data_IF_679013835264
#
_entry.id   IF_679013835264
#
_cell.length_a   1.000
_cell.length_b   1.000
_cell.length_c   1.000
_cell.angle_alpha   90.00
_cell.angle_beta   90.00
_cell.angle_gamma   90.00
#
_symmetry.space_group_name_H-M   'P 1'
#
loop_
_entity.id
_entity.type
_entity.pdbx_description
1 polymer ?
#
# COMPACT_ATOMS: atom_id res chain seq x y z
N UNK A 1 9.17 -6.59 -8.98
CA UNK A 1 7.72 -5.92 -9.39
C UNK A 1 7.19 -6.94 -9.88
N UNK A 2 5.76 -7.42 -9.05
CA UNK A 2 5.28 -8.34 -9.48
C UNK A 2 3.84 -7.31 -10.93
N UNK A 3 3.61 -8.54 -11.35
CA UNK A 3 2.10 -8.17 -12.53
C UNK A 3 1.21 -7.26 -12.28
N UNK A 4 0.52 -7.88 -11.02
CA UNK A 4 -0.27 -7.27 -10.25
C UNK A 4 -0.20 -5.73 -9.82
N UNK A 5 1.46 -5.07 -9.11
CA UNK A 5 1.60 -4.36 -8.81
C UNK A 5 1.60 -3.22 -10.24
N UNK A 6 1.82 -3.49 -11.12
CA UNK A 6 1.94 -2.54 -11.99
C UNK A 6 0.34 -2.36 -12.43
N UNK A 7 -0.35 -3.28 -12.59
CA UNK A 7 -1.74 -2.62 -12.52
C UNK A 7 -2.81 -2.11 -11.77
N UNK A 8 -1.91 -2.06 -10.40
CA UNK A 8 -2.73 -1.21 -9.73
C UNK A 8 -2.36 -0.25 -9.63
N UNK A 9 -0.59 0.03 -9.85
CA UNK A 9 -0.46 1.85 -9.87
C UNK A 9 -1.05 2.22 -11.69
N UNK A 10 -1.12 1.47 -12.79
CA UNK A 10 -2.43 1.95 -13.81
C UNK A 10 -3.93 1.92 -13.24
N UNK A 11 -4.30 1.48 -12.47
CA UNK A 11 -5.59 1.70 -12.04
C UNK A 11 -5.41 3.35 -11.33
N UNK A 12 -3.92 3.50 -10.14
CA UNK A 12 -4.02 4.74 -9.66
C UNK A 12 -4.40 5.93 -10.73
N UNK A 13 -3.40 5.68 -12.26
CA UNK A 13 -3.54 6.56 -12.91
C UNK A 13 -4.73 6.85 -13.51
N UNK A 14 -6.13 5.69 -13.78
CA UNK A 14 -6.74 6.07 -14.60
C UNK A 14 -7.98 6.41 -13.32
N UNK A 15 -7.67 6.18 -12.22
CA UNK A 15 -8.70 6.88 -10.87
C UNK A 15 -8.43 8.20 -10.89
N UNK A 16 -7.29 8.88 -10.64
CA UNK A 16 -6.85 10.18 -10.69
C UNK A 16 -6.58 10.91 -11.60
N UNK A 17 -6.35 10.54 -12.55
CA UNK A 17 -6.36 11.02 -14.33
C UNK A 17 -4.46 11.74 -13.92
N UNK A 18 -3.82 10.57 -13.63
CA UNK A 18 -2.48 11.16 -13.03
C UNK A 18 -1.74 11.21 -14.77
N UNK A 19 -0.44 11.99 -14.62
CA UNK A 19 0.29 11.92 -15.48
C UNK A 19 -0.36 12.71 -17.29
N UNK A 20 -0.92 13.31 -17.27
CA UNK A 20 -1.57 13.46 -18.22
C UNK A 20 -2.75 12.83 -19.16
N UNK A 21 -3.41 11.48 -18.36
CA UNK A 21 -4.47 10.97 -18.65
C UNK A 21 -5.41 11.39 -17.76
N UNK A 22 -6.67 11.50 -19.07
CA UNK A 22 -8.01 11.91 -18.12
C UNK A 22 -8.66 10.47 -17.34
N UNK A 23 -9.00 10.77 -16.06
CA UNK A 23 -9.83 10.15 -15.21
C UNK A 23 -10.66 9.47 -15.94
N UNK A 24 -10.78 8.22 -15.68
CA UNK A 24 -11.67 7.05 -15.59
C UNK A 24 -12.05 5.65 -15.51
N UNK A 25 -12.68 5.82 -14.49
CA UNK A 25 -13.08 4.93 -13.07
C UNK A 25 -13.44 3.42 -13.99
N UNK A 26 -14.32 3.39 -15.22
CA UNK A 26 -14.13 1.78 -15.64
C UNK A 26 -13.09 1.10 -16.15
N UNK A 27 -12.02 2.32 -16.77
CA UNK A 27 -10.93 1.93 -17.04
C UNK A 27 -9.88 1.30 -15.64
N UNK A 28 -9.82 2.16 -14.80
CA UNK A 28 -9.23 1.94 -13.24
C UNK A 28 -9.68 0.80 -12.66
N UNK A 29 -10.70 0.30 -13.13
CA UNK A 29 -11.87 -0.61 -12.68
C UNK A 29 -11.28 -2.27 -13.12
N UNK A 30 -11.41 -2.15 -14.60
CA UNK A 30 -10.26 -3.08 -15.38
C UNK A 30 -9.10 -3.24 -14.73
N UNK A 31 -8.27 -2.43 -14.76
CA UNK A 31 -6.66 -2.63 -14.48
C UNK A 31 -6.79 -3.10 -12.48
N UNK A 32 -7.25 -2.52 -11.87
CA UNK A 32 -7.68 -3.11 -10.53
C UNK A 32 -7.98 -4.35 -10.40
N UNK A 33 -8.85 -4.92 -11.19
CA UNK A 33 -9.65 -6.38 -11.56
C UNK A 33 -8.25 -7.11 -11.86
N UNK A 34 -7.53 -6.85 -12.64
CA UNK A 34 -6.48 -7.28 -13.20
C UNK A 34 -5.36 -7.24 -12.34
N UNK A 35 -5.08 -6.70 -11.42
CA UNK A 35 -4.36 -6.60 -10.58
C UNK A 35 -4.28 -7.34 -8.98
N UNK A 36 -5.75 -7.68 -8.88
CA UNK A 36 -6.49 -8.51 -8.14
C UNK A 36 -6.29 -10.01 -8.73
N UNK A 37 -6.40 -10.00 -9.73
CA UNK A 37 -6.46 -11.57 -10.68
C UNK A 37 -5.02 -12.15 -10.05
N UNK A 38 -4.14 -11.29 -10.43
CA UNK A 38 -2.31 -11.49 -11.16
C UNK A 38 -1.85 -11.39 -9.51
N UNK A 39 -2.56 -11.12 -8.58
CA UNK A 39 -2.17 -10.95 -7.46
C UNK A 39 -2.31 -12.66 -6.66
N UNK A 40 -3.90 -12.64 -7.09
CA UNK A 40 -4.37 -14.16 -6.13
C UNK A 40 -3.33 -15.49 -6.80
N UNK A 41 -3.01 -15.31 -8.34
CA UNK A 41 -2.51 -16.49 -9.17
C UNK A 41 -0.99 -15.98 -8.47
N UNK A 42 -0.55 -14.82 -8.49
CA UNK A 42 0.97 -15.22 -7.73
C UNK A 42 1.18 -16.00 -6.42
N UNK A 43 0.45 -15.47 -5.69
CA UNK A 43 0.86 -16.09 -4.25
C UNK A 43 0.33 -17.38 -4.21
N UNK A 44 -1.30 -17.90 -4.77
CA UNK A 44 -1.22 -19.08 -5.02
C UNK A 44 -0.22 -20.26 -5.43
N UNK A 45 0.54 -20.00 -6.72
CA UNK A 45 1.78 -19.99 -7.35
C UNK A 45 3.09 -20.11 -6.00
N UNK A 46 2.90 -19.42 -5.74
CA UNK A 46 4.04 -19.11 -4.78
C UNK A 46 3.76 -20.47 -3.77
N UNK A 47 2.38 -20.41 -2.98
CA UNK A 47 2.58 -21.55 -1.99
C UNK A 47 2.06 -22.70 -2.59
N UNK A 48 2.16 -23.15 -3.86
CA UNK A 48 2.17 -24.08 -4.70
C UNK A 48 3.53 -24.62 -4.71
N UNK A 49 4.39 -24.14 -4.80
CA UNK A 49 5.64 -24.01 -5.50
C UNK A 49 6.53 -23.71 -4.00
N UNK A 50 6.18 -23.81 -2.92
CA UNK A 50 6.65 -23.76 -1.51
C UNK A 50 7.42 -25.36 -1.11
N UNK A 51 8.19 -25.06 -0.66
CA UNK A 51 8.85 -26.59 -0.25
C UNK A 51 8.51 -26.69 1.56
N UNK A 52 8.38 -25.33 1.93
CA UNK A 52 7.73 -25.85 3.73
C UNK A 52 6.54 -25.76 4.00
N UNK A 53 5.70 -25.49 2.73
CA UNK A 53 4.27 -25.67 3.13
C UNK A 53 3.39 -26.59 2.51
N UNK A 54 3.72 -27.40 3.30
CA UNK A 54 3.18 -29.35 3.32
C UNK A 54 1.91 -29.56 3.24
N UNK A 55 1.19 -29.16 4.35
CA UNK A 55 -0.52 -29.45 5.04
C UNK A 55 -1.24 -28.73 4.28
N UNK A 56 -2.37 -28.80 3.87
CA UNK A 56 -3.57 -27.68 3.07
C UNK A 56 -2.87 -27.10 1.77
N UNK A 57 -1.80 -27.81 1.09
CA UNK A 57 -1.45 -26.76 -0.07
C UNK A 57 -2.27 -26.80 -1.29
N UNK A 58 -2.68 -25.48 -1.82
CA UNK A 58 -3.50 -25.40 -2.95
C UNK A 58 -2.94 -26.55 -3.78
N UNK A 59 -4.31 -27.32 -4.65
CA UNK A 59 -3.61 -27.88 -5.56
C UNK A 59 -3.54 -27.58 -6.97
N UNK A 60 -4.10 -26.25 -7.20
CA UNK A 60 -3.99 -25.35 -8.43
C UNK A 60 -4.34 -24.17 -8.25
N UNK A 61 -3.97 -23.27 -9.19
CA UNK A 61 -4.68 -21.71 -9.30
C UNK A 61 -5.85 -21.64 -8.91
N UNK A 62 -6.53 -20.37 -8.49
CA UNK A 62 -7.85 -20.50 -8.29
C UNK A 62 -8.69 -20.65 -9.34
N UNK A 63 -9.53 -21.26 -9.68
CA UNK A 63 -10.83 -21.16 -10.54
C UNK A 63 -11.40 -19.76 -11.04
N UNK A 64 -11.77 -19.38 -12.17
CA UNK A 64 -12.74 -18.25 -12.64
C UNK A 64 -13.84 -18.39 -11.47
N UNK A 65 -14.46 -18.93 -10.96
CA UNK A 65 -15.62 -18.46 -10.24
C UNK A 65 -15.35 -18.28 -8.92
N UNK A 66 -14.09 -18.58 -8.40
CA UNK A 66 -13.38 -18.39 -7.06
C UNK A 66 -12.80 -17.02 -7.18
N UNK A 67 -12.64 -16.61 -8.47
CA UNK A 67 -11.79 -14.78 -8.67
C UNK A 67 -13.07 -13.91 -8.82
N UNK A 68 -14.00 -14.41 -9.33
CA UNK A 68 -15.17 -13.49 -9.52
C UNK A 68 -16.09 -13.70 -8.24
N UNK A 69 -15.77 -14.53 -7.32
CA UNK A 69 -16.28 -14.52 -5.83
C UNK A 69 -15.67 -13.29 -5.15
N UNK A 70 -14.30 -13.13 -4.96
CA UNK A 70 -13.71 -12.48 -4.70
C UNK A 70 -13.87 -10.51 -5.27
N UNK A 71 -14.14 -10.60 -6.65
CA UNK A 71 -13.79 -9.39 -7.32
C UNK A 71 -15.38 -8.68 -6.55
N UNK A 72 -16.92 -9.85 -7.14
CA UNK A 72 -18.02 -8.90 -6.75
C UNK A 72 -18.08 -9.21 -4.84
N UNK A 73 -17.16 -9.44 -4.54
CA UNK A 73 -17.43 -9.03 -3.06
C UNK A 73 -17.78 -7.38 -3.13
N UNK A 74 -18.76 -7.01 -2.31
CA UNK A 74 -19.16 -5.84 -1.78
C UNK A 74 -17.70 -4.67 -1.48
N UNK A 75 -16.86 -5.38 -0.28
CA UNK A 75 -15.79 -4.35 -0.17
C UNK A 75 -14.55 -4.71 -0.75
N UNK A 76 -14.73 -5.19 -2.08
CA UNK A 76 -14.01 -5.04 -2.88
C UNK A 76 -13.93 -4.78 -4.24
N UNK A 77 -15.14 -5.15 -4.69
CA UNK A 77 -15.94 -4.23 -5.74
C UNK A 77 -15.85 -2.63 -5.55
N UNK A 78 -14.83 -2.27 -6.95
CA UNK A 78 -14.59 -0.98 -6.93
C UNK A 78 -15.20 0.18 -7.23
N UNK A 79 -15.40 0.95 -6.31
CA UNK A 79 -17.03 2.35 -6.19
C UNK A 79 -17.28 2.80 -7.92
N UNK A 80 -17.60 2.80 -8.84
CA UNK A 80 -17.48 3.25 -10.00
C UNK A 80 -18.16 4.82 -9.94
N UNK A 81 -18.44 5.09 -8.34
CA UNK A 81 -19.12 6.99 -8.90
C UNK A 81 -18.19 7.47 -7.80
N UNK A 82 -17.26 7.46 -7.03
CA UNK A 82 -16.78 7.90 -6.10
C UNK A 82 -15.10 7.33 -6.31
N UNK A 83 -14.36 8.64 -6.97
CA UNK A 83 -12.76 8.56 -7.23
C UNK A 83 -12.04 8.36 -5.85
N UNK A 84 -12.39 9.50 -5.09
CA UNK A 84 -11.91 8.85 -3.78
C UNK A 84 -11.72 7.71 -2.86
N UNK A 85 -13.11 7.06 -3.29
CA UNK A 85 -12.75 5.72 -2.21
C UNK A 85 -12.37 4.80 -3.08
N UNK A 86 -12.25 5.06 -4.60
CA UNK A 86 -12.33 3.92 -5.52
C UNK A 86 -10.86 3.83 -5.47
N UNK A 87 -9.98 5.03 -4.86
CA UNK A 87 -8.25 5.50 -4.66
C UNK A 87 -8.05 4.36 -3.49
N UNK A 88 -9.11 5.07 -2.43
CA UNK A 88 -8.87 3.97 -1.10
C UNK A 88 -8.49 2.86 -1.24
N UNK A 89 -9.49 1.74 -2.22
CA UNK A 89 -9.45 0.61 -2.63
C UNK A 89 -8.68 0.25 -3.44
N UNK A 90 -8.23 0.65 -4.24
CA UNK A 90 -6.85 0.76 -5.19
C UNK A 90 -6.00 0.50 -4.45
N UNK A 91 -5.15 1.25 -3.45
CA UNK A 91 -4.67 1.37 -2.46
C UNK A 91 -4.42 0.03 -1.28
N UNK A 92 -5.66 -0.30 -1.28
CA UNK A 92 -6.09 -1.05 0.11
C UNK A 92 -5.41 -2.84 -0.59
N UNK A 93 -5.93 -3.02 -1.75
CA UNK A 93 -5.53 -4.12 -2.62
C UNK A 93 -3.82 -4.02 -3.01
N UNK A 94 -3.39 -3.11 -3.33
CA UNK A 94 -1.89 -3.09 -3.61
C UNK A 94 -0.99 -3.04 -2.29
N UNK A 95 -2.01 -2.89 -1.16
CA UNK A 95 -1.05 -3.18 0.18
C UNK A 95 -0.79 -4.43 0.77
N UNK A 96 -2.49 -5.18 0.42
CA UNK A 96 -2.67 -6.57 0.49
C UNK A 96 -1.55 -7.31 -0.12
N UNK A 97 -0.91 -7.30 -1.64
CA UNK A 97 -0.46 -7.73 -2.60
C UNK A 97 0.82 -7.61 -2.06
N UNK A 98 1.76 -6.31 -1.49
CA UNK A 98 2.84 -6.30 -0.82
C UNK A 98 3.49 -7.10 0.56
N UNK A 99 2.49 -8.16 0.95
CA UNK A 99 2.42 -8.48 2.01
C UNK A 99 3.83 -9.41 2.77
N UNK A 100 4.84 -9.41 1.45
CA UNK A 100 5.97 -9.84 1.61
C UNK A 100 7.02 -8.62 1.68
N UNK A 101 6.88 -7.56 1.36
CA UNK A 101 7.63 -6.42 0.75
C UNK A 101 6.93 -5.56 1.88
N UNK A 102 7.80 -5.12 3.13
CA UNK A 102 6.84 -4.05 3.90
C UNK A 102 8.16 -2.66 3.61
N UNK A 103 8.91 -2.91 3.31
CA UNK A 103 9.50 -1.55 2.67
C UNK A 103 8.25 -0.66 1.52
N UNK A 104 7.96 -1.65 0.92
CA UNK A 104 7.13 -1.34 -0.43
C UNK A 104 5.71 -0.93 0.03
N UNK A 105 5.24 -1.49 0.74
CA UNK A 105 3.85 -1.70 1.58
C UNK A 105 4.12 0.02 2.82
N UNK A 106 5.70 0.21 3.05
CA UNK A 106 5.37 1.38 4.49
C UNK A 106 5.52 2.94 3.06
N UNK A 107 5.88 2.49 2.09
CA UNK A 107 6.25 3.32 1.13
C UNK A 107 5.72 3.51 0.47
N UNK A 108 4.06 2.84 0.04
CA UNK A 108 2.60 3.12 -0.13
C UNK A 108 2.11 4.11 1.03
N UNK A 109 1.84 3.47 2.12
CA UNK A 109 1.39 3.94 3.21
C UNK A 109 1.65 5.56 3.81
N UNK A 110 3.28 5.77 3.62
CA UNK A 110 3.77 7.35 3.12
C UNK A 110 3.43 7.61 1.84
N UNK A 111 3.54 7.64 0.97
CA UNK A 111 3.13 8.29 -0.79
C UNK A 111 1.37 8.76 -0.14
N UNK A 112 0.78 7.70 0.40
CA UNK A 112 -0.90 7.72 0.01
C UNK A 112 -1.31 8.48 1.61
N UNK A 113 -0.59 9.16 2.60
CA UNK A 113 -1.28 9.66 3.73
C UNK A 113 -2.00 9.16 4.28
N UNK A 114 -1.55 7.41 4.46
CA UNK A 114 -2.44 6.61 5.34
C UNK A 114 -3.53 5.93 4.97
N UNK A 115 -4.10 6.54 3.84
CA UNK A 115 -5.27 5.56 2.83
C UNK A 115 -5.10 3.97 2.73
N UNK A 116 -4.25 3.67 2.84
CA UNK A 116 -4.10 2.24 3.20
C UNK A 116 -4.70 1.63 4.72
N UNK A 117 -5.08 0.04 4.98
CA UNK A 117 -5.56 -0.19 6.08
C UNK A 117 -4.90 -0.59 7.03
N UNK A 118 -5.04 0.10 8.25
CA UNK A 118 -4.61 0.14 9.51
C UNK A 118 -5.80 -0.69 10.46
N UNK A 119 -4.97 -1.17 11.27
CA UNK A 119 -5.72 -1.63 12.90
C UNK A 119 -5.65 -0.41 13.33
N UNK A 120 -7.19 -0.06 13.25
CA UNK A 120 -7.60 1.17 14.35
C UNK A 120 -7.22 0.99 16.10
N UNK A 121 -6.86 0.01 16.60
CA UNK A 121 -7.09 -0.22 17.60
C UNK A 121 -5.31 0.15 18.16
N UNK A 122 -4.34 -0.35 17.07
CA UNK A 122 -3.09 -0.49 17.21
C UNK A 122 -2.59 1.08 17.21
N UNK A 123 -3.12 1.43 15.83
CA UNK A 123 -2.57 2.73 15.79
C UNK A 123 -3.13 3.79 16.19
N UNK A 124 -4.30 3.90 17.34
CA UNK A 124 -5.20 4.89 17.97
C UNK A 124 -4.14 5.13 18.90
N UNK A 125 -3.40 3.60 19.58
CA UNK A 125 -2.82 3.87 21.34
C UNK A 125 -1.25 4.42 20.76
N UNK A 126 -0.50 4.01 19.55
CA UNK A 126 0.81 4.64 19.22
C UNK A 126 0.38 6.09 18.80
N UNK A 127 -0.55 6.82 18.17
CA UNK A 127 -0.46 7.69 17.43
C UNK A 127 -0.82 8.76 18.40
N UNK A 128 -1.81 8.66 19.56
CA UNK A 128 -2.28 9.42 20.36
C UNK A 128 -0.77 9.75 21.47
N UNK A 129 -0.01 9.12 21.72
CA UNK A 129 1.04 8.88 22.31
C UNK A 129 2.69 9.53 22.09
N UNK A 130 2.62 9.05 20.44
CA UNK A 130 4.14 9.50 19.99
C UNK A 130 3.82 10.22 18.82
N UNK A 131 2.79 10.41 18.42
CA UNK A 131 2.03 11.13 17.05
C UNK A 131 2.31 10.00 16.08
N UNK A 132 1.87 10.42 14.44
CA UNK A 132 2.45 9.25 13.32
C UNK A 132 4.36 9.40 13.37
N UNK A 133 4.53 7.91 13.05
CA UNK A 133 5.46 7.95 12.43
C UNK A 133 5.68 7.55 11.34
N UNK A 134 6.78 8.49 10.88
CA UNK A 134 7.28 8.99 10.25
C UNK A 134 8.69 8.88 9.95
N UNK A 135 9.46 8.66 10.86
CA UNK A 135 11.23 8.82 10.55
C UNK A 135 11.20 8.06 11.99
N UNK A 136 12.81 7.26 11.71
CA UNK A 136 13.44 7.57 13.09
C UNK A 136 14.05 9.03 13.24
N UNK A 137 14.45 8.93 14.41
CA UNK A 137 15.01 10.43 15.18
C UNK A 137 16.42 10.22 14.65
N UNK A 138 17.01 11.04 14.43
CA UNK A 138 18.59 10.98 14.22
C UNK A 138 18.99 10.95 15.33
N UNK A 139 20.48 10.31 15.30
CA UNK A 139 20.89 9.91 16.63
C UNK A 139 21.38 11.05 17.58
N UNK A 140 21.52 11.33 18.95
CA UNK A 140 22.21 12.50 19.85
C UNK A 140 23.17 13.06 19.17
N UNK A 141 24.06 12.39 18.87
CA UNK A 141 25.46 12.72 18.60
C UNK A 141 25.65 13.73 17.44
N UNK A 142 24.61 13.59 16.35
CA UNK A 142 24.03 14.96 15.46
C UNK A 142 24.13 16.29 15.99
N UNK A 143 23.29 16.08 16.99
CA UNK A 143 23.23 17.29 18.00
C UNK A 143 23.81 18.03 18.54
N UNK A 144 24.60 17.26 19.17
CA UNK A 144 26.20 17.17 19.76
C UNK A 144 27.53 17.88 18.91
N UNK A 145 27.86 16.86 17.67
CA UNK A 145 28.44 17.30 17.26
C UNK A 145 28.40 17.93 15.79
N UNK A 146 27.40 18.21 15.36
CA UNK A 146 26.96 18.69 13.93
C UNK A 146 25.39 19.34 13.93
N UNK A 147 25.62 20.53 14.97
CA UNK A 147 24.15 20.94 15.29
C UNK A 147 23.93 21.73 14.00
N UNK A 148 24.79 22.69 13.35
CA UNK A 148 24.48 23.76 12.35
C UNK A 148 23.41 22.38 11.26
N UNK A 149 24.39 21.55 10.92
CA UNK A 149 23.61 20.70 9.77
C UNK A 149 22.23 19.98 10.50
N UNK A 150 22.11 19.68 11.65
CA UNK A 150 21.30 18.83 12.42
C UNK A 150 19.86 19.93 12.31
N UNK A 151 20.18 20.76 12.66
CA UNK A 151 19.28 22.36 12.92
C UNK A 151 18.65 22.41 11.78
N UNK A 152 19.63 22.73 10.16
CA UNK A 152 18.84 22.87 9.28
C UNK A 152 17.81 21.65 8.64
N UNK A 153 18.24 20.55 9.10
CA UNK A 153 18.09 19.22 8.08
C UNK A 153 16.57 19.04 9.29
N UNK A 154 16.17 19.55 10.73
CA UNK A 154 15.01 19.31 11.41
C UNK A 154 14.33 20.15 11.74
N UNK A 155 14.78 21.57 11.61
CA UNK A 155 13.98 22.83 12.08
C UNK A 155 13.87 22.54 13.32
N UNK A 156 15.17 22.29 14.54
CA UNK A 156 15.69 22.28 15.52
C UNK A 156 14.46 21.34 16.06
N UNK A 157 13.95 20.64 15.88
CA UNK A 157 12.98 19.26 16.19
C UNK A 157 13.43 17.97 15.71
N UNK A 158 13.48 17.27 16.45
CA UNK A 158 13.99 15.90 16.10
C UNK A 158 12.55 14.96 16.84
N UNK A 159 11.39 14.85 16.19
CA UNK A 159 10.35 14.03 16.04
C UNK A 159 10.27 12.84 15.53
N UNK A 160 9.88 11.68 15.99
CA UNK A 160 9.27 10.45 15.08
C UNK A 160 7.74 10.69 14.39
N UNK A 161 7.32 11.82 14.32
CA UNK A 161 6.41 12.78 13.68
C UNK A 161 6.34 13.31 12.52
N UNK A 162 7.94 13.88 12.59
CA UNK A 162 8.93 14.88 11.80
C UNK A 162 8.23 14.31 10.16
N UNK A 163 7.52 14.91 9.16
CA UNK A 163 7.54 14.31 7.71
C UNK A 163 9.19 14.42 6.71
N UNK A 164 9.44 13.23 5.97
CA UNK A 164 10.20 13.56 5.53
C UNK A 164 9.79 13.68 4.06
N UNK A 165 10.32 14.41 3.20
CA UNK A 165 10.26 14.32 1.51
C UNK A 165 9.46 13.40 0.73
N UNK A 166 9.38 12.62 1.11
CA UNK A 166 7.92 11.50 0.09
C UNK A 166 6.96 11.26 1.12
N UNK A 167 6.75 12.06 2.22
CA UNK A 167 5.63 12.14 2.88
C UNK A 167 4.68 13.58 3.17
N UNK A 168 5.11 14.46 1.94
CA UNK A 168 4.52 15.79 1.84
C UNK A 168 3.65 16.22 1.19
#
# INVERSE_FOLDING_TARGET
>A
MPCSEVHFLKAEIYARGLAGITANLATAKTEYEAGITGSLNFWTQAAINSPVWVVDKPAGLPSGVAINAVLNNPIVMLDPTDATHATQQIYAQEWIDMIRQPWDAWTLLKRTGGLTPMDPDNAAGYVSTYGNFNRYQYPGSEKTFNLVNWSASTGGTNLVSDKIWIAK
#
